data_IF_980993316844
#
_entry.id   IF_980993316844
#
_cell.length_a   1.000
_cell.length_b   1.000
_cell.length_c   1.000
_cell.angle_alpha   90.00
_cell.angle_beta   90.00
_cell.angle_gamma   90.00
#
_symmetry.space_group_name_H-M   'P 1'
#
loop_
_entity.id
_entity.type
_entity.pdbx_description
1 polymer ?
#
# COMPACT_ATOMS: atom_id res chain seq x y z
N UNK A 1 7.67 7.08 -28.57
CA UNK A 1 8.88 7.83 -28.77
C UNK A 1 8.94 8.39 -27.60
N UNK A 2 10.20 9.14 -27.05
CA UNK A 2 11.24 9.68 -25.87
C UNK A 2 12.06 11.06 -26.30
N UNK A 3 11.46 11.49 -26.48
CA UNK A 3 12.62 12.85 -26.43
C UNK A 3 13.46 12.76 -25.32
N UNK A 4 15.08 13.12 -25.95
CA UNK A 4 15.83 13.38 -25.25
C UNK A 4 16.09 13.71 -23.82
N UNK A 5 15.31 15.06 -24.13
CA UNK A 5 14.93 16.21 -22.39
C UNK A 5 13.81 15.59 -21.59
N UNK A 6 13.41 14.55 -22.15
CA UNK A 6 12.04 13.73 -21.44
C UNK A 6 12.94 12.94 -20.66
N UNK A 7 13.93 12.09 -21.27
CA UNK A 7 14.53 10.83 -20.49
C UNK A 7 14.68 10.95 -18.68
N UNK A 8 15.10 11.98 -18.50
CA UNK A 8 15.86 12.38 -16.68
C UNK A 8 14.67 12.49 -15.87
N UNK A 9 13.06 12.48 -16.58
CA UNK A 9 11.76 12.70 -16.35
C UNK A 9 11.28 11.85 -15.67
N UNK A 10 11.60 10.55 -16.80
CA UNK A 10 10.88 9.32 -16.61
C UNK A 10 10.64 8.50 -15.38
N UNK A 11 11.79 8.55 -14.29
CA UNK A 11 12.18 8.44 -13.27
C UNK A 11 12.39 6.58 -13.21
N UNK A 12 12.49 6.40 -14.30
CA UNK A 12 12.49 4.50 -14.69
C UNK A 12 13.27 4.27 -15.60
N UNK A 13 14.40 3.69 -15.00
CA UNK A 13 15.14 2.95 -16.46
C UNK A 13 14.87 1.80 -16.92
N UNK A 14 13.56 1.82 -18.62
CA UNK A 14 13.25 0.49 -18.99
C UNK A 14 14.54 -0.93 -18.77
N UNK A 15 13.74 -1.75 -18.25
CA UNK A 15 15.20 -3.15 -18.69
C UNK A 15 14.19 -3.99 -19.34
N UNK A 16 14.91 -4.74 -20.14
CA UNK A 16 13.83 -5.58 -21.15
C UNK A 16 13.00 -7.00 -20.14
N UNK A 17 11.85 -7.59 -20.72
CA UNK A 17 11.38 -8.16 -19.48
C UNK A 17 9.80 -7.38 -18.60
N UNK A 18 10.18 -6.20 -18.62
CA UNK A 18 9.37 -5.56 -17.68
C UNK A 18 8.29 -5.11 -18.45
N UNK A 19 7.00 -5.13 -17.71
CA UNK A 19 5.57 -4.42 -18.46
C UNK A 19 6.45 -3.32 -17.61
N UNK A 20 5.26 -1.96 -18.74
CA UNK A 20 5.17 -0.86 -18.17
C UNK A 20 3.88 0.06 -18.75
N UNK A 21 3.68 1.16 -17.97
CA UNK A 21 2.45 2.14 -18.22
C UNK A 21 3.44 3.10 -18.93
N UNK A 22 2.94 3.25 -20.31
CA UNK A 22 3.39 4.66 -20.63
C UNK A 22 1.94 6.03 -20.59
N UNK A 23 2.13 7.30 -20.16
CA UNK A 23 1.14 7.79 -20.25
C UNK A 23 1.75 9.34 -21.21
N UNK A 24 1.19 9.57 -22.22
CA UNK A 24 1.55 10.40 -22.78
C UNK A 24 0.75 11.26 -23.90
N UNK A 25 1.35 12.12 -24.92
CA UNK A 25 0.08 12.54 -25.70
C UNK A 25 0.54 11.86 -27.30
N UNK A 26 -0.90 11.73 -28.32
CA UNK A 26 -0.52 10.75 -29.35
C UNK A 26 -0.26 12.44 -29.94
N UNK A 27 0.42 12.33 -31.54
CA UNK A 27 0.89 13.47 -32.23
C UNK A 27 0.35 12.81 -33.45
N UNK A 28 -0.15 13.24 -34.59
CA UNK A 28 -0.10 12.57 -35.86
C UNK A 28 0.21 13.37 -36.97
N UNK A 29 1.07 12.70 -37.76
CA UNK A 29 1.68 13.67 -39.07
C UNK A 29 0.85 12.98 -40.10
N UNK A 30 -0.08 14.35 -40.79
CA UNK A 30 -1.35 13.95 -41.39
C UNK A 30 -0.55 13.65 -43.06
N UNK A 31 0.23 13.67 -43.12
CA UNK A 31 0.89 13.26 -44.80
C UNK A 31 1.24 11.75 -44.76
N UNK A 32 1.31 11.22 -43.51
CA UNK A 32 2.06 9.66 -43.25
C UNK A 32 0.80 8.81 -42.94
N UNK A 33 0.04 9.51 -42.22
CA UNK A 33 -0.83 8.62 -41.53
C UNK A 33 -0.42 7.87 -40.13
N UNK A 34 0.66 8.29 -39.53
CA UNK A 34 1.89 8.09 -38.82
C UNK A 34 0.96 8.51 -37.63
N UNK A 35 0.96 7.71 -36.44
CA UNK A 35 0.72 8.03 -35.11
C UNK A 35 2.09 7.93 -34.33
N UNK A 36 2.30 9.01 -33.22
CA UNK A 36 3.18 8.77 -32.38
C UNK A 36 3.29 9.11 -31.32
N UNK A 37 2.95 8.25 -30.16
CA UNK A 37 3.04 8.13 -28.92
C UNK A 37 4.23 9.06 -28.30
N UNK A 38 4.32 10.37 -28.07
CA UNK A 38 5.15 10.92 -27.31
C UNK A 38 4.85 10.85 -25.84
N UNK A 39 5.63 9.94 -24.76
CA UNK A 39 5.84 9.59 -23.60
C UNK A 39 5.97 10.41 -22.37
N UNK A 40 5.37 11.21 -21.85
CA UNK A 40 5.81 12.03 -20.82
C UNK A 40 6.16 11.35 -19.36
N UNK A 41 5.40 10.17 -19.29
CA UNK A 41 5.62 9.13 -18.09
C UNK A 41 5.59 7.99 -17.82
N UNK A 42 6.19 7.41 -16.86
CA UNK A 42 6.60 5.74 -17.63
C UNK A 42 6.83 5.15 -15.95
N UNK A 43 5.23 4.43 -16.38
CA UNK A 43 5.21 3.69 -14.98
C UNK A 43 5.80 1.79 -14.61
N UNK A 44 5.89 1.50 -13.74
CA UNK A 44 5.94 0.02 -14.00
C UNK A 44 4.52 -0.39 -14.33
N UNK A 45 3.82 -1.16 -15.37
CA UNK A 45 2.97 -1.97 -15.15
C UNK A 45 2.73 -2.89 -14.46
N UNK A 46 1.32 -2.96 -13.86
CA UNK A 46 0.80 -4.61 -13.19
C UNK A 46 1.40 -5.18 -11.51
N UNK A 47 0.89 -6.23 -11.22
CA UNK A 47 1.03 -6.43 -10.23
C UNK A 47 2.85 -6.65 -10.12
N UNK A 48 3.36 -6.91 -10.69
CA UNK A 48 4.70 -7.23 -10.60
C UNK A 48 5.43 -6.53 -9.45
N UNK A 49 5.63 -4.95 -9.90
CA UNK A 49 5.99 -3.70 -9.33
C UNK A 49 5.26 -3.96 -7.79
N UNK A 50 3.94 -4.49 -7.56
CA UNK A 50 3.31 -4.24 -5.99
C UNK A 50 4.40 -5.68 -5.42
N UNK A 51 4.26 -6.75 -6.18
CA UNK A 51 4.92 -7.84 -5.78
C UNK A 51 6.43 -7.92 -5.59
N UNK A 52 6.95 -6.65 -5.83
CA UNK A 52 8.88 -6.71 -6.16
C UNK A 52 8.83 -5.73 -4.87
N UNK A 53 7.61 -4.91 -4.51
CA UNK A 53 7.83 -3.85 -3.03
C UNK A 53 7.25 -4.75 -2.26
N UNK A 54 6.40 -5.56 -2.15
CA UNK A 54 5.94 -6.78 -1.14
C UNK A 54 7.17 -7.86 -0.90
N UNK A 55 7.58 -7.80 -1.77
CA UNK A 55 8.56 -8.92 -1.58
C UNK A 55 10.00 -7.98 -0.99
N UNK A 56 10.29 -6.91 -1.40
CA UNK A 56 11.72 -6.44 -0.85
C UNK A 56 11.15 -6.21 0.57
N UNK A 57 9.82 -5.66 1.07
CA UNK A 57 8.81 -5.50 2.28
C UNK A 57 9.52 -6.66 3.45
N UNK A 58 9.07 -7.82 2.73
CA UNK A 58 9.39 -9.25 3.36
C UNK A 58 10.88 -9.38 3.65
N UNK A 59 11.60 -9.02 2.81
CA UNK A 59 12.85 -9.51 2.50
C UNK A 59 13.35 -8.63 4.33
N UNK A 60 13.27 -7.42 3.97
CA UNK A 60 13.76 -6.19 5.46
C UNK A 60 13.14 -6.27 6.58
N UNK A 61 11.91 -6.89 6.68
CA UNK A 61 11.26 -7.33 7.89
C UNK A 61 11.91 -9.01 8.32
N UNK A 62 12.34 -9.77 7.44
CA UNK A 62 13.01 -10.87 7.91
C UNK A 62 14.23 -10.95 8.38
N UNK A 63 15.20 -9.62 7.97
CA UNK A 63 16.41 -9.55 7.94
C UNK A 63 16.56 -8.88 9.31
N UNK A 64 15.35 -8.06 9.86
CA UNK A 64 15.06 -7.38 11.00
C UNK A 64 15.31 -8.57 12.26
N UNK A 65 14.18 -9.66 11.74
CA UNK A 65 14.55 -10.82 12.58
C UNK A 65 12.72 -10.75 12.88
N UNK A 66 11.98 -9.96 12.46
CA UNK A 66 10.62 -9.84 12.68
C UNK A 66 9.71 -11.15 12.46
N UNK A 67 10.09 -12.33 11.93
CA UNK A 67 9.59 -13.51 11.49
C UNK A 67 10.53 -14.70 12.48
N UNK A 68 11.38 -14.23 12.86
CA UNK A 68 11.88 -15.22 13.89
C UNK A 68 11.31 -16.26 14.65
N UNK A 69 10.73 -17.24 14.56
CA UNK A 69 10.03 -18.44 15.90
C UNK A 69 10.76 -18.26 17.47
N UNK A 70 11.85 -17.74 17.35
CA UNK A 70 12.25 -17.52 18.88
C UNK A 70 11.74 -16.00 19.60
N UNK A 71 11.66 -15.37 18.78
CA UNK A 71 11.01 -14.22 19.34
C UNK A 71 9.36 -14.29 19.28
N UNK A 72 9.10 -15.21 18.90
CA UNK A 72 7.62 -15.59 18.87
C UNK A 72 6.74 -15.97 20.61
N UNK A 73 6.20 -15.33 21.05
CA UNK A 73 5.49 -15.43 22.21
C UNK A 73 4.32 -16.50 22.02
N UNK A 74 3.96 -17.17 22.94
CA UNK A 74 2.44 -17.89 23.00
C UNK A 74 1.27 -17.22 23.26
N UNK A 75 0.64 -16.61 21.92
CA UNK A 75 -0.73 -16.20 22.11
C UNK A 75 -1.39 -16.16 23.21
N UNK A 76 -1.73 -15.14 24.37
CA UNK A 76 -2.76 -15.73 25.25
C UNK A 76 -4.12 -16.13 24.80
N UNK A 77 -4.51 -17.19 25.77
CA UNK A 77 -6.03 -18.34 25.33
C UNK A 77 -7.16 -17.12 24.68
N UNK A 78 -7.09 -15.91 25.84
CA UNK A 78 -7.78 -14.62 25.45
C UNK A 78 -7.53 -13.35 25.75
N UNK A 79 -7.89 -12.08 25.12
CA UNK A 79 -7.58 -11.06 25.41
C UNK A 79 -7.93 -10.88 26.78
N UNK A 80 -6.37 -9.60 27.89
CA UNK A 80 -6.81 -9.33 28.52
C UNK A 80 -7.60 -7.79 28.42
N UNK A 81 -6.75 -7.40 27.23
CA UNK A 81 -6.98 -5.41 26.99
C UNK A 81 -7.43 -5.62 25.75
N UNK A 82 -8.89 -4.97 25.44
CA UNK A 82 -9.07 -4.34 23.89
C UNK A 82 -8.95 -3.17 23.52
N UNK A 83 -7.70 -3.19 22.39
CA UNK A 83 -7.51 -1.61 22.29
C UNK A 83 -8.58 -1.37 20.64
N UNK A 84 -8.98 -0.09 20.70
CA UNK A 84 -10.24 0.69 19.78
C UNK A 84 -9.66 1.61 19.39
N UNK A 85 -9.73 1.49 18.25
CA UNK A 85 -9.03 2.92 17.35
C UNK A 85 -10.75 3.16 16.60
N UNK A 86 -11.12 4.66 17.13
CA UNK A 86 -12.40 5.04 16.48
C UNK A 86 -12.40 6.58 17.52
N UNK A 87 -13.41 7.30 16.62
CA UNK A 87 -13.57 8.63 17.15
C UNK A 87 -14.58 8.45 18.70
N UNK A 88 -13.87 9.41 19.47
CA UNK A 88 -14.32 9.58 21.15
C UNK A 88 -15.38 9.78 20.91
N UNK A 89 -16.22 10.49 19.99
CA UNK A 89 -17.78 10.79 20.24
C UNK A 89 -18.58 10.31 19.68
N UNK A 90 -18.79 9.27 19.23
CA UNK A 90 -19.42 8.31 18.10
C UNK A 90 -20.41 7.31 19.15
N UNK A 91 -21.71 7.23 18.38
CA UNK A 91 -22.30 6.03 19.24
C UNK A 91 -21.78 5.11 19.32
N UNK A 92 -20.86 4.40 17.89
CA UNK A 92 -20.20 3.34 18.25
C UNK A 92 -19.46 2.95 19.56
N UNK A 93 -19.10 4.01 20.04
CA UNK A 93 -18.34 3.97 20.87
C UNK A 93 -19.27 3.14 22.53
N UNK A 94 -20.24 3.60 22.38
CA UNK A 94 -21.18 3.51 23.70
C UNK A 94 -21.57 1.92 23.17
N UNK A 95 -21.72 1.68 21.25
CA UNK A 95 -22.32 -0.02 21.49
C UNK A 95 -20.95 -1.03 21.50
N UNK A 96 -19.37 -0.29 21.30
CA UNK A 96 -18.90 -1.30 21.61
C UNK A 96 -18.35 -1.62 23.34
N UNK A 97 -18.92 -0.33 24.26
CA UNK A 97 -18.78 -0.72 25.87
C UNK A 97 -20.23 -1.09 26.01
N UNK A 98 -21.26 -1.24 25.68
CA UNK A 98 -22.48 -2.35 26.00
C UNK A 98 -22.11 -3.67 25.47
N UNK A 99 -21.48 -4.05 24.33
CA UNK A 99 -21.80 -5.09 23.72
C UNK A 99 -20.29 -5.94 24.85
N UNK A 100 -19.27 -5.28 24.73
CA UNK A 100 -17.93 -5.94 25.74
C UNK A 100 -18.50 -6.13 27.34
N UNK A 101 -18.91 -4.89 27.61
CA UNK A 101 -19.66 -5.10 28.61
C UNK A 101 -20.69 -6.77 28.85
N UNK A 102 -21.62 -6.15 28.25
CA UNK A 102 -22.94 -7.45 28.33
C UNK A 102 -21.80 -9.27 28.13
N UNK A 103 -21.13 -9.17 26.99
CA UNK A 103 -20.70 -10.53 26.75
C UNK A 103 -19.22 -10.80 27.04
N UNK A 104 -18.78 -9.90 27.16
CA UNK A 104 -16.93 -10.54 26.90
C UNK A 104 -16.44 -8.95 28.30
N UNK A 105 -16.66 -8.88 29.79
CA UNK A 105 -16.05 -7.78 30.25
C UNK A 105 -14.39 -7.57 30.47
N UNK A 106 -13.98 -6.77 29.45
CA UNK A 106 -12.38 -6.77 29.57
C UNK A 106 -12.17 -5.57 29.54
N UNK A 107 -10.53 -5.04 29.72
CA UNK A 107 -10.31 -3.59 30.07
C UNK A 107 -10.22 -3.07 28.26
N UNK A 108 -10.57 -2.13 28.26
CA UNK A 108 -10.79 -0.98 27.42
C UNK A 108 -9.81 0.16 26.96
N UNK A 109 -9.17 -0.27 25.81
CA UNK A 109 -8.63 1.44 25.39
C UNK A 109 -8.81 1.90 24.37
N UNK A 110 -9.34 3.09 24.86
CA UNK A 110 -9.58 3.60 23.53
C UNK A 110 -8.24 4.91 22.74
N UNK A 111 -8.11 4.47 21.34
CA UNK A 111 -6.81 5.41 20.68
C UNK A 111 -8.15 6.44 19.92
N UNK A 112 -8.04 7.60 20.46
CA UNK A 112 -8.85 8.84 19.22
C UNK A 112 -8.43 8.92 18.09
N UNK A 113 -9.11 8.46 17.01
CA UNK A 113 -8.79 9.13 15.39
C UNK A 113 -9.50 10.00 15.18
N UNK A 114 -9.43 10.80 14.14
CA UNK A 114 -10.52 11.32 13.18
C UNK A 114 -10.66 10.49 11.96
N UNK A 115 -11.95 10.51 12.53
CA UNK A 115 -12.23 9.66 10.94
C UNK A 115 -13.15 10.48 10.60
N UNK A 116 -13.16 10.59 8.81
CA UNK A 116 -14.24 11.22 7.83
C UNK A 116 -15.70 10.57 7.94
#
# INVERSE_FOLDING_TARGET
VVWRGSVSRLGLKPENGVEVVATGKISSYGERSSYQLIIDRLDYAGEGALLARIERLRLKLAAEGLFDAAGKRALPFLPDVIGVVTSAQGAVMHDIRTTIGRRFPRRLLVWPVAVQ
#
